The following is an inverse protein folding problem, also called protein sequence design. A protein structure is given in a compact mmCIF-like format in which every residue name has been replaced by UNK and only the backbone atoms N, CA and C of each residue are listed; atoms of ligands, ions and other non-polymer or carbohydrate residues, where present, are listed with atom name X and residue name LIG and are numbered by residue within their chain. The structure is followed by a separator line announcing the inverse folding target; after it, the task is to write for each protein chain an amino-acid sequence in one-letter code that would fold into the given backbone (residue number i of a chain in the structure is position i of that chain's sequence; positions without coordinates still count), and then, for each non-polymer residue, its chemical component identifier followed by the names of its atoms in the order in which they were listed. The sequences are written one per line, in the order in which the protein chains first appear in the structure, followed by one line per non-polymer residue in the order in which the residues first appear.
data_IF_507135955023
#
_entry.id   IF_507135955023
#
_cell.length_a   1.000
_cell.length_b   1.000
_cell.length_c   1.000
_cell.angle_alpha   90.00
_cell.angle_beta   90.00
_cell.angle_gamma   90.00
#
_symmetry.space_group_name_H-M   'P 1'
#
loop_
_entity.id
_entity.type
_entity.pdbx_description
1 polymer ?
#
# COMPACT_ATOMS: atom_id res chain seq x y z
N UNK A 1 -2.15 1.00 -14.13
CA UNK A 1 -2.42 -0.04 -12.65
C UNK A 1 -3.02 1.16 -12.27
N UNK A 2 -3.71 0.54 -11.14
CA UNK A 2 -4.48 1.33 -10.08
C UNK A 2 -3.70 1.70 -9.17
N UNK A 3 -3.91 3.00 -8.63
CA UNK A 3 -3.00 2.95 -7.29
C UNK A 3 -3.60 2.41 -6.22
N UNK A 4 -2.91 2.37 -4.94
CA UNK A 4 -2.92 2.22 -3.97
C UNK A 4 -4.12 3.00 -3.22
N UNK A 5 -4.55 4.79 -3.59
CA UNK A 5 -5.59 5.13 -2.95
C UNK A 5 -6.87 5.13 -3.80
N UNK A 6 -6.49 4.75 -5.44
CA UNK A 6 -7.63 4.01 -6.01
C UNK A 6 -8.33 3.14 -5.02
N UNK A 7 -7.47 2.31 -5.25
CA UNK A 7 -7.82 0.43 -4.73
C UNK A 7 -8.65 0.73 -2.91
N UNK A 8 -8.55 1.65 -2.52
CA UNK A 8 -8.97 2.03 -0.99
C UNK A 8 -10.54 2.46 -1.53
N UNK A 9 -10.67 3.82 -2.63
CA UNK A 9 -11.67 4.07 -2.75
C UNK A 9 -12.89 2.88 -3.37
N UNK A 10 -12.08 2.18 -4.22
CA UNK A 10 -12.87 1.16 -4.64
C UNK A 10 -13.60 -0.03 -3.82
N UNK A 11 -12.95 -0.83 -2.79
CA UNK A 11 -13.10 -1.40 -1.52
C UNK A 11 -14.12 -0.75 -0.91
N UNK A 12 -14.12 0.39 -0.35
CA UNK A 12 -14.89 1.29 0.36
C UNK A 12 -16.45 1.81 -0.19
N UNK A 13 -16.26 2.12 -1.80
CA UNK A 13 -17.61 1.84 -2.65
C UNK A 13 -17.94 0.34 -2.66
N UNK A 14 -17.30 -0.50 -3.45
CA UNK A 14 -18.02 -1.66 -2.97
C UNK A 14 -18.67 -2.25 -2.29
N UNK A 15 -18.12 -2.09 -0.80
CA UNK A 15 -18.97 -2.20 0.23
C UNK A 15 -20.10 -1.10 0.68
N UNK A 16 -20.34 -0.27 -0.27
CA UNK A 16 -20.96 0.96 -0.23
C UNK A 16 -20.99 1.84 1.44
N UNK A 17 -19.54 1.66 1.33
CA UNK A 17 -19.28 2.55 2.99
C UNK A 17 -19.31 4.41 2.81
N UNK A 18 -19.60 4.76 3.84
CA UNK A 18 -19.59 6.51 3.57
C UNK A 18 -18.29 6.69 3.58
N UNK A 19 -17.23 7.62 3.41
CA UNK A 19 -15.88 8.23 3.66
C UNK A 19 -15.68 8.40 5.34
N UNK A 20 -16.74 8.99 5.73
CA UNK A 20 -16.68 9.48 7.24
C UNK A 20 -16.68 8.11 7.88
N UNK A 21 -17.10 7.05 7.20
CA UNK A 21 -16.95 5.71 8.47
C UNK A 21 -15.67 4.90 8.62
N UNK A 22 -15.53 5.01 7.06
CA UNK A 22 -13.82 4.52 6.48
C UNK A 22 -12.86 5.48 7.72
N UNK A 23 -13.02 6.75 7.58
CA UNK A 23 -11.74 7.80 7.71
C UNK A 23 -12.11 7.99 9.62
N UNK A 24 -13.30 7.24 9.77
CA UNK A 24 -13.11 7.23 11.35
C UNK A 24 -12.62 5.47 11.57
N UNK A 25 -12.64 4.66 11.11
CA UNK A 25 -12.05 3.09 11.32
C UNK A 25 -10.32 3.79 11.35
N UNK A 26 -10.25 4.35 10.46
CA UNK A 26 -8.55 4.93 10.19
C UNK A 26 -8.03 5.74 11.21
N UNK A 27 -8.83 6.32 12.11
CA UNK A 27 -8.07 7.47 12.98
C UNK A 27 -7.74 8.73 12.30
N UNK A 28 -8.78 9.12 11.16
CA UNK A 28 -8.31 10.25 10.21
C UNK A 28 -9.60 10.72 10.08
N UNK A 29 -8.98 12.52 9.42
CA UNK A 29 -10.19 13.16 8.92
C UNK A 29 -10.41 12.36 7.80
N UNK A 30 -11.74 13.29 7.20
CA UNK A 30 -12.44 12.91 6.32
C UNK A 30 -11.82 13.41 4.56
N UNK A 31 -11.52 14.57 5.07
CA UNK A 31 -10.52 15.19 4.07
C UNK A 31 -9.29 14.45 3.56
N UNK A 32 -8.56 14.08 4.67
CA UNK A 32 -7.27 13.32 4.21
C UNK A 32 -7.62 11.68 3.37
N UNK A 33 -8.36 10.94 4.08
CA UNK A 33 -8.91 10.09 3.48
C UNK A 33 -9.29 10.08 2.02
N UNK A 34 -10.43 11.42 1.50
CA UNK A 34 -10.68 12.17 0.03
C UNK A 34 -9.11 12.20 -0.63
N UNK A 35 -8.16 12.89 -0.19
CA UNK A 35 -7.24 13.12 -0.62
C UNK A 35 -6.24 11.89 -1.07
N UNK A 36 -6.37 11.31 -0.22
CA UNK A 36 -5.70 9.63 0.00
C UNK A 36 -6.31 8.86 -1.58
N UNK A 37 -7.89 8.87 -1.47
CA UNK A 37 -8.78 7.91 -2.75
C UNK A 37 -8.39 8.78 -3.99
N UNK A 38 -7.93 9.97 -4.00
CA UNK A 38 -7.86 10.49 -5.24
C UNK A 38 -6.11 10.68 -5.47
N UNK A 39 -5.30 10.50 -4.83
CA UNK A 39 -3.76 10.37 -5.20
C UNK A 39 -2.99 11.73 -4.78
N UNK A 40 -3.79 12.57 -4.20
CA UNK A 40 -2.95 13.66 -3.42
C UNK A 40 -2.61 13.93 -2.21
N UNK A 41 -2.56 12.95 -1.71
CA UNK A 41 -1.88 11.81 -0.46
C UNK A 41 -1.90 11.05 -0.64
N UNK A 42 -0.57 10.47 -0.27
CA UNK A 42 0.16 9.04 0.18
C UNK A 42 -0.33 8.81 1.26
N UNK A 43 -0.87 7.33 1.47
CA UNK A 43 -1.59 6.38 2.51
C UNK A 43 -0.61 6.33 3.46
N UNK A 44 -0.64 5.71 4.79
CA UNK A 44 -0.18 5.26 5.49
C UNK A 44 0.28 3.95 5.49
N UNK A 45 0.97 3.11 5.95
CA UNK A 45 1.28 1.93 6.28
C UNK A 45 0.53 1.41 7.43
N UNK A 46 0.07 1.89 8.31
CA UNK A 46 -0.67 2.07 9.42
C UNK A 46 -2.56 1.74 8.92
N UNK A 47 -2.46 1.77 7.68
CA UNK A 47 -4.19 1.61 6.87
C UNK A 47 -4.12 0.29 6.63
N UNK A 48 -3.50 -0.97 6.25
CA UNK A 48 -3.39 -1.34 5.72
C UNK A 48 -3.99 -2.89 6.47
N UNK A 49 -3.49 -2.98 8.07
CA UNK A 49 -4.21 -3.91 9.03
C UNK A 49 -5.58 -3.87 8.99
N UNK A 50 -5.90 -2.34 9.21
CA UNK A 50 -7.20 -1.92 9.69
C UNK A 50 -8.18 -1.60 8.24
N UNK A 51 -7.38 -1.68 6.94
CA UNK A 51 -8.04 -1.92 5.68
C UNK A 51 -8.61 -3.65 5.88
N UNK A 52 -7.41 -4.37 5.96
CA UNK A 52 -7.83 -5.91 6.07
C UNK A 52 -8.90 -6.14 6.57
N UNK A 53 -8.74 -5.90 7.75
CA UNK A 53 -9.74 -6.13 9.20
C UNK A 53 -11.35 -5.69 8.93
N UNK A 54 -11.63 -4.25 8.31
CA UNK A 54 -13.06 -3.37 8.07
C UNK A 54 -13.56 -4.53 7.12
N UNK A 55 -12.57 -4.84 5.87
CA UNK A 55 -13.37 -5.00 4.65
C UNK A 55 -13.36 -6.83 4.55
N UNK A 56 -12.89 -7.51 5.24
CA UNK A 56 -12.26 -8.69 5.61
C UNK A 56 -11.42 -9.01 4.39
N UNK A 57 -10.24 -8.92 3.84
CA UNK A 57 -9.44 -8.92 2.92
C UNK A 57 -7.95 -9.41 3.93
N UNK A 58 -7.25 -10.54 2.91
CA UNK A 58 -6.10 -10.79 3.05
C UNK A 58 -5.13 -9.79 3.72
N UNK A 59 -4.63 -9.98 5.12
CA UNK A 59 -3.81 -8.97 5.50
C UNK A 59 -2.37 -9.07 3.88
N UNK A 60 -2.06 -10.48 3.72
CA UNK A 60 -0.52 -10.66 3.59
C UNK A 60 -0.57 -9.67 1.81
N UNK A 61 -2.03 -10.24 1.27
CA UNK A 61 -2.55 -9.88 -0.43
C UNK A 61 -2.25 -8.24 -0.20
N UNK A 62 -3.06 -7.89 0.85
CA UNK A 62 -3.12 -6.37 0.72
C UNK A 62 -1.37 -5.34 1.02
N UNK A 63 -1.08 -6.29 2.17
CA UNK A 63 0.23 -5.34 2.64
C UNK A 63 1.54 -5.83 1.60
N UNK A 64 1.18 -6.83 0.19
CA UNK A 64 1.87 -6.84 -1.25
C UNK A 64 1.53 -5.56 -2.12
N UNK A 65 0.46 -5.44 -1.65
CA UNK A 65 -0.18 -4.45 -2.83
C UNK A 65 0.19 -3.19 -2.14
N UNK A 66 0.51 -2.85 -1.21
CA UNK A 66 0.71 -1.63 -0.54
C UNK A 66 2.55 -1.59 -0.84
N UNK A 67 3.32 -2.53 -0.34
CA UNK A 67 4.31 -2.15 -0.96
C UNK A 67 4.74 -2.51 -2.28
N UNK A 68 4.36 -2.78 -3.34
CA UNK A 68 4.21 -2.62 -4.67
C UNK A 68 3.97 -1.47 -4.78
N UNK A 69 3.17 -0.74 -3.91
CA UNK A 69 2.71 1.31 -4.63
C UNK A 69 4.27 1.60 -4.29
N UNK A 70 4.70 1.36 -3.22
CA UNK A 70 5.55 2.34 -2.19
C UNK A 70 6.87 1.97 -3.34
N UNK A 71 7.31 1.11 -4.17
CA UNK A 71 8.38 0.43 -4.54
C UNK A 71 7.96 1.37 -5.87
N UNK A 72 7.12 1.42 -6.36
CA UNK A 72 6.57 1.72 -7.74
C UNK A 72 6.59 3.65 -7.98
N UNK A 73 6.36 4.18 -6.58
CA UNK A 73 5.91 5.24 -6.44
C UNK A 73 7.16 5.82 -6.47
N UNK A 74 8.43 5.10 -5.80
CA UNK A 74 9.90 5.32 -5.41
C UNK A 74 10.66 5.52 -7.11
N UNK A 75 10.00 4.46 -7.62
CA UNK A 75 10.99 4.10 -8.58
C UNK A 75 10.78 4.47 -9.88
N UNK A 76 9.51 4.93 -10.24
CA UNK A 76 8.66 5.11 -10.94
C UNK A 76 9.32 6.32 -12.18
N UNK A 77 9.82 7.42 -11.59
CA UNK A 77 10.30 8.32 -12.59
C UNK A 77 12.00 8.29 -12.60
N UNK A 78 12.66 7.11 -12.14
CA UNK A 78 13.86 7.08 -12.12
C UNK A 78 14.68 6.33 -13.71
N UNK A 79 15.47 6.90 -14.21
CA UNK A 79 15.97 5.95 -15.26
C UNK A 79 16.12 5.07 -15.43
N UNK A 80 17.00 4.83 -13.88
CA UNK A 80 17.74 3.04 -13.45
C UNK A 80 16.73 2.60 -12.57
N UNK A 81 15.28 2.49 -12.32
CA UNK A 81 14.78 2.61 -11.29
C UNK A 81 14.15 1.07 -11.53
N UNK A 82 14.05 0.38 -12.55
CA UNK A 82 14.25 -1.07 -12.70
C UNK A 82 15.32 -1.86 -12.53
N UNK A 83 17.05 -1.46 -12.90
CA UNK A 83 17.76 -1.96 -12.94
C UNK A 83 17.92 -2.19 -10.79
N UNK A 84 17.82 -0.91 -10.60
CA UNK A 84 18.07 -0.82 -8.93
C UNK A 84 16.82 -1.78 -8.17
N UNK A 85 15.63 -1.82 -9.01
CA UNK A 85 14.95 -2.71 -7.94
C UNK A 85 15.65 -4.05 -8.72
N UNK A 86 15.95 -4.79 -9.11
CA UNK A 86 16.58 -6.18 -9.56
C UNK A 86 17.79 -6.24 -9.08
N UNK A 87 18.60 -5.09 -8.60
CA UNK A 87 19.88 -5.21 -8.19
C UNK A 87 19.72 -5.15 -6.08
N UNK A 88 18.40 -4.68 -6.11
CA UNK A 88 17.54 -4.96 -4.29
C UNK A 88 17.20 -6.09 -3.76
N UNK A 89 16.67 -6.54 -5.31
CA UNK A 89 15.79 -7.94 -4.87
C UNK A 89 16.75 -9.12 -4.71
N UNK A 90 18.31 -8.85 -5.67
CA UNK A 90 19.69 -9.95 -5.19
C UNK A 90 20.14 -9.81 -3.93
N UNK A 91 19.85 -8.51 -3.69
CA UNK A 91 20.91 -8.07 -2.22
C UNK A 91 19.50 -8.82 -0.98
N UNK A 92 18.40 -8.70 -1.24
CA UNK A 92 17.37 -9.12 -0.19
C UNK A 92 17.63 -10.74 -0.26
N UNK A 93 17.89 -11.25 -1.08
CA UNK A 93 17.78 -13.28 -1.49
C UNK A 93 19.13 -13.57 -0.30
N UNK A 94 20.07 -12.68 -0.48
CA UNK A 94 21.50 -12.73 -0.15
C UNK A 94 21.31 -12.85 1.26
N UNK A 95 20.86 -11.93 1.23
CA UNK A 95 20.83 -11.53 3.06
C UNK A 95 19.96 -12.75 3.89
N UNK A 96 19.00 -13.52 2.87
CA UNK A 96 17.89 -14.32 3.68
C UNK A 96 18.67 -15.41 3.67
N UNK A 97 19.75 -15.86 2.68
CA UNK A 97 20.58 -17.12 3.02
C UNK A 97 21.52 -17.14 3.81
N UNK A 98 21.96 -15.79 3.99
CA UNK A 98 22.88 -15.72 4.83
C UNK A 98 22.39 -15.92 6.50
N UNK A 99 21.31 -15.11 6.78
CA UNK A 99 20.55 -15.35 8.08
C UNK A 99 20.03 -16.68 8.46
N UNK A 100 19.44 -17.32 7.67
CA UNK A 100 19.18 -18.96 7.81
C UNK A 100 20.03 -19.88 8.05
N UNK A 101 22.03 -19.31 7.28
CA UNK A 101 22.60 -20.08 8.44
C UNK A 101 23.55 -20.07 9.62
N UNK A 102 23.11 -18.98 10.46
CA UNK A 102 23.45 -18.37 11.89
C UNK A 102 22.23 -19.13 12.61
#
# INVERSE_FOLDING_TARGET
MESFGEYIRQIREGAKMPLRKLAAHLDIDQSTLSKIERNERQPSRDMVPILANVFNLDAQELQIKFLSYKITYELSDEELGLEALKVAEQQMEYKRKNVQKT
#
